data_IF_104816547061
#
_entry.id   IF_104816547061
#
_cell.length_a   1.000
_cell.length_b   1.000
_cell.length_c   1.000
_cell.angle_alpha   90.00
_cell.angle_beta   90.00
_cell.angle_gamma   90.00
#
_symmetry.space_group_name_H-M   'P 1'
#
loop_
_entity.id
_entity.type
_entity.pdbx_description
1 polymer ?
#
# COMPACT_ATOMS: atom_id res chain seq x y z
N UNK A 1 -13.56 -15.07 31.90
CA UNK A 1 -12.34 -16.17 31.69
C UNK A 1 -11.91 -15.91 31.03
N UNK A 2 -10.57 -16.82 31.04
CA UNK A 2 -9.67 -16.47 30.00
C UNK A 2 -10.19 -17.18 28.86
N UNK A 3 -10.31 -16.96 27.61
CA UNK A 3 -10.64 -17.70 26.61
C UNK A 3 -9.74 -18.73 26.57
N UNK A 4 -10.02 -20.13 26.60
CA UNK A 4 -8.55 -21.09 26.80
C UNK A 4 -8.32 -21.45 25.18
N UNK A 5 -7.03 -21.07 25.09
CA UNK A 5 -6.40 -21.73 24.13
C UNK A 5 -7.07 -22.84 23.26
N UNK A 6 -7.61 -22.88 21.88
CA UNK A 6 -7.65 -24.37 21.42
C UNK A 6 -6.58 -25.24 20.97
N UNK A 7 -6.06 -26.24 22.01
CA UNK A 7 -4.85 -27.16 20.61
C UNK A 7 -5.64 -27.94 20.26
N UNK A 8 -6.87 -28.32 19.77
CA UNK A 8 -7.52 -28.75 18.45
C UNK A 8 -8.08 -28.20 17.57
N UNK A 9 -6.99 -26.98 17.66
CA UNK A 9 -7.58 -25.96 16.23
C UNK A 9 -7.16 -26.22 14.80
N UNK A 10 -6.53 -27.19 14.63
CA UNK A 10 -5.96 -27.67 13.73
C UNK A 10 -7.31 -28.33 12.69
N UNK A 11 -7.90 -29.29 13.96
CA UNK A 11 -9.03 -29.56 13.54
C UNK A 11 -10.18 -28.98 12.81
N UNK A 12 -10.38 -28.17 13.51
CA UNK A 12 -11.46 -26.84 13.25
C UNK A 12 -11.14 -26.20 11.70
N UNK A 13 -9.80 -26.06 11.33
CA UNK A 13 -9.76 -25.18 10.23
C UNK A 13 -9.62 -26.09 9.57
N UNK A 14 -8.84 -27.24 9.82
CA UNK A 14 -8.65 -28.78 8.46
C UNK A 14 -9.76 -29.66 9.23
N UNK A 15 -11.14 -29.63 8.80
CA UNK A 15 -12.17 -30.64 9.21
C UNK A 15 -12.32 -31.89 8.03
N UNK A 16 -11.57 -31.64 7.17
CA UNK A 16 -11.22 -32.57 6.11
C UNK A 16 -10.41 -32.75 5.84
N UNK A 17 -9.61 -33.81 6.41
CA UNK A 17 -8.08 -34.17 6.42
C UNK A 17 -7.52 -34.83 5.19
N UNK A 18 -9.17 -35.44 4.79
CA UNK A 18 -8.89 -36.90 3.47
C UNK A 18 -8.37 -35.89 2.05
N UNK A 19 -9.06 -34.76 1.71
CA UNK A 19 -9.08 -34.21 0.79
C UNK A 19 -8.03 -33.05 0.91
N UNK A 20 -7.13 -32.34 2.45
CA UNK A 20 -6.17 -31.75 2.02
C UNK A 20 -5.19 -32.23 0.72
N UNK A 21 -4.91 -33.16 0.94
CA UNK A 21 -3.58 -34.21 -0.19
C UNK A 21 -4.21 -33.81 -1.14
N UNK A 22 -5.20 -34.11 -1.79
CA UNK A 22 -6.02 -34.93 -3.06
C UNK A 22 -7.17 -33.44 -3.91
N UNK A 23 -7.25 -32.43 -2.94
CA UNK A 23 -7.52 -31.10 -3.65
C UNK A 23 -6.67 -30.34 -4.38
N UNK A 24 -7.17 -30.14 -5.82
CA UNK A 24 -6.51 -29.33 -6.55
C UNK A 24 -7.01 -28.25 -6.82
N UNK A 25 -6.22 -27.41 -6.84
CA UNK A 25 -6.62 -25.73 -6.66
C UNK A 25 -6.03 -25.11 -8.49
N UNK A 26 -7.13 -24.74 -8.94
CA UNK A 26 -6.97 -24.23 -10.27
C UNK A 26 -6.29 -22.86 -10.35
N UNK A 27 -5.09 -23.00 -11.52
CA UNK A 27 -4.69 -21.62 -11.77
C UNK A 27 -5.37 -20.39 -12.34
N UNK A 28 -4.77 -19.23 -12.07
CA UNK A 28 -5.28 -18.15 -12.67
C UNK A 28 -6.24 -18.41 -14.16
N UNK A 29 -5.16 -18.90 -15.04
CA UNK A 29 -5.50 -19.12 -16.47
C UNK A 29 -6.76 -20.29 -16.69
N UNK A 30 -7.06 -20.93 -15.71
CA UNK A 30 -7.96 -22.11 -15.23
C UNK A 30 -9.65 -21.33 -15.62
N UNK A 31 -9.41 -20.63 -14.49
CA UNK A 31 -10.39 -19.57 -14.07
C UNK A 31 -11.10 -18.82 -14.27
N UNK A 32 -9.78 -17.79 -14.98
CA UNK A 32 -10.25 -16.27 -15.47
C UNK A 32 -11.69 -16.47 -16.85
N UNK A 33 -11.52 -17.78 -17.75
CA UNK A 33 -12.89 -18.00 -18.36
C UNK A 33 -14.64 -17.90 -17.15
N UNK A 34 -13.88 -18.10 -16.15
CA UNK A 34 -15.87 -18.61 -15.40
C UNK A 34 -15.66 -17.75 -14.10
N UNK A 35 -14.73 -16.90 -14.12
CA UNK A 35 -14.71 -15.99 -12.23
C UNK A 35 -15.49 -14.84 -12.64
N UNK A 36 -15.30 -14.66 -11.69
CA UNK A 36 -15.54 -13.42 -11.29
C UNK A 36 -14.45 -12.51 -10.65
N UNK A 37 -14.31 -11.38 -10.54
CA UNK A 37 -13.54 -9.74 -9.74
C UNK A 37 -13.71 -9.58 -8.59
N UNK A 38 -13.01 -9.86 -8.10
CA UNK A 38 -13.38 -8.49 -6.84
C UNK A 38 -12.09 -7.62 -6.20
N UNK A 39 -12.62 -6.23 -6.92
CA UNK A 39 -10.95 -5.64 -6.46
C UNK A 39 -11.49 -5.20 -4.67
N UNK A 40 -10.00 -5.02 -4.17
CA UNK A 40 -9.70 -4.71 -3.00
C UNK A 40 -9.35 -2.89 -2.53
N UNK A 41 -9.41 -2.53 -1.53
CA UNK A 41 -9.31 -0.86 -1.44
C UNK A 41 -8.30 -0.61 -2.16
N UNK A 42 -7.22 -1.11 -2.07
CA UNK A 42 -5.36 -0.24 -2.49
C UNK A 42 -5.61 -0.31 -3.43
N UNK A 43 -6.48 -1.28 -4.54
CA UNK A 43 -6.33 -0.98 -6.20
C UNK A 43 -7.32 -0.01 -6.14
N UNK A 44 -8.50 0.07 -5.46
CA UNK A 44 -9.01 1.20 -5.57
C UNK A 44 -8.33 3.10 -5.62
N UNK A 45 -7.66 2.70 -4.21
CA UNK A 45 -6.78 4.16 -4.03
C UNK A 45 -5.90 4.18 -5.03
N UNK A 46 -5.22 2.82 -5.63
CA UNK A 46 -3.77 3.20 -6.46
C UNK A 46 -4.09 4.76 -7.60
N UNK A 47 -5.27 4.64 -7.89
CA UNK A 47 -6.28 5.60 -8.61
C UNK A 47 -6.03 6.46 -9.04
N UNK A 48 -5.68 7.35 -7.71
CA UNK A 48 -5.50 8.56 -7.42
C UNK A 48 -4.09 9.39 -7.94
N UNK A 49 -3.18 7.98 -8.02
CA UNK A 49 -1.84 8.87 -8.23
C UNK A 49 -1.64 8.57 -10.03
N UNK A 50 -2.55 7.77 -10.69
CA UNK A 50 -2.58 7.96 -12.36
C UNK A 50 -3.45 8.73 -12.78
N UNK A 51 -2.81 9.12 -14.49
CA UNK A 51 -2.73 9.87 -15.32
C UNK A 51 -4.60 9.38 -15.96
N UNK A 52 -4.85 10.74 -16.68
CA UNK A 52 -6.07 10.49 -17.44
C UNK A 52 -6.53 9.77 -17.83
N UNK A 53 -5.70 9.26 -19.03
CA UNK A 53 -5.71 8.37 -20.06
C UNK A 53 -5.69 6.63 -19.14
N UNK A 54 -4.82 6.67 -18.49
CA UNK A 54 -4.92 5.80 -17.67
C UNK A 54 -6.09 4.99 -17.09
N UNK A 55 -6.59 6.44 -15.91
CA UNK A 55 -8.10 6.24 -15.50
C UNK A 55 -9.32 5.74 -16.39
N UNK A 56 -9.07 6.52 -17.58
CA UNK A 56 -10.35 6.70 -18.79
C UNK A 56 -9.71 4.74 -19.14
N UNK A 57 -8.63 4.50 -19.38
CA UNK A 57 -8.36 2.81 -19.83
C UNK A 57 -8.97 2.25 -18.75
N UNK A 58 -8.73 2.22 -16.89
CA UNK A 58 -9.53 1.41 -16.31
C UNK A 58 -10.58 1.40 -16.02
N UNK A 59 -11.37 2.94 -16.78
CA UNK A 59 -12.94 2.86 -16.48
C UNK A 59 -13.62 2.04 -17.47
N UNK A 60 -12.95 1.90 -18.64
CA UNK A 60 -13.52 0.99 -20.01
C UNK A 60 -13.31 -0.69 -19.65
N UNK A 61 -12.28 -0.56 -19.00
CA UNK A 61 -12.09 -2.13 -18.52
C UNK A 61 -13.23 -2.55 -17.81
N UNK A 62 -13.48 -1.91 -16.27
CA UNK A 62 -14.07 -2.03 -15.27
C UNK A 62 -15.85 -1.78 -16.00
N UNK A 63 -16.26 -1.37 -16.83
CA UNK A 63 -17.68 -1.15 -17.06
C UNK A 63 -17.67 -2.70 -17.90
N UNK A 64 -16.79 -3.17 -18.79
CA UNK A 64 -17.37 -4.11 -19.76
C UNK A 64 -16.90 -5.18 -19.29
N UNK A 65 -16.13 -5.37 -17.40
CA UNK A 65 -16.53 -6.35 -16.68
C UNK A 65 -17.76 -6.44 -15.82
N UNK A 66 -18.10 -5.29 -15.79
CA UNK A 66 -19.11 -4.81 -15.02
C UNK A 66 -20.46 -5.78 -15.74
N UNK A 67 -20.56 -5.25 -17.52
CA UNK A 67 -21.54 -5.45 -18.30
C UNK A 67 -22.02 -6.80 -18.42
N UNK A 68 -20.47 -7.81 -17.75
CA UNK A 68 -20.77 -9.19 -17.85
C UNK A 68 -20.70 -9.98 -16.49
N UNK A 69 -21.31 -9.43 -15.67
CA UNK A 69 -21.99 -9.52 -14.28
C UNK A 69 -20.65 -10.08 -13.66
N UNK A 70 -19.60 -9.50 -13.97
CA UNK A 70 -18.20 -10.10 -13.39
C UNK A 70 -17.36 -9.28 -12.36
N UNK A 71 -18.03 -8.13 -12.33
CA UNK A 71 -17.40 -7.07 -11.13
C UNK A 71 -17.64 -6.98 -10.02
N UNK A 72 -17.09 -7.16 -8.88
CA UNK A 72 -17.41 -6.88 -7.43
C UNK A 72 -16.81 -6.28 -6.80
N UNK A 73 -16.90 -5.46 -5.43
CA UNK A 73 -16.57 -5.16 -4.48
C UNK A 73 -17.22 -5.68 -2.82
N UNK A 74 -16.87 -5.94 -2.06
CA UNK A 74 -17.17 -5.98 -0.73
C UNK A 74 -17.63 -4.37 -0.10
N UNK A 75 -18.97 -4.38 0.28
CA UNK A 75 -19.07 -3.09 0.99
C UNK A 75 -18.53 -2.43 2.18
N UNK A 76 -17.15 -3.37 2.71
CA UNK A 76 -16.36 -2.89 3.47
C UNK A 76 -15.24 -2.43 2.72
N UNK A 77 -14.94 -2.41 1.51
CA UNK A 77 -13.99 -2.06 0.75
C UNK A 77 -14.45 -0.43 0.07
N UNK A 78 -15.51 -0.31 -0.25
CA UNK A 78 -16.30 0.73 -0.42
C UNK A 78 -16.18 1.96 0.62
N UNK A 79 -16.63 1.49 2.21
CA UNK A 79 -16.19 2.00 3.15
C UNK A 79 -14.70 2.46 3.43
N UNK A 80 -13.52 1.83 3.48
CA UNK A 80 -12.43 2.09 3.51
C UNK A 80 -11.74 2.67 2.12
N UNK A 81 -12.61 2.52 1.02
CA UNK A 81 -12.37 4.05 -0.15
C UNK A 81 -12.81 5.06 0.65
N UNK A 82 -14.20 5.33 1.03
CA UNK A 82 -14.42 6.72 1.50
C UNK A 82 -13.70 7.57 2.41
N UNK A 83 -13.12 6.62 3.46
CA UNK A 83 -12.37 6.66 4.88
C UNK A 83 -11.23 6.99 3.95
N UNK A 84 -10.47 6.28 3.27
CA UNK A 84 -9.12 6.95 2.45
C UNK A 84 -9.06 7.84 1.78
N UNK A 85 -9.98 8.53 1.16
CA UNK A 85 -10.11 9.36 -0.36
C UNK A 85 -9.47 10.42 0.41
N UNK A 86 -9.83 10.90 1.23
CA UNK A 86 -9.60 12.29 2.05
C UNK A 86 -7.77 12.47 1.98
N UNK A 87 -7.83 11.15 2.60
CA UNK A 87 -6.26 11.32 2.91
C UNK A 87 -5.23 11.38 1.51
N UNK A 88 -5.76 10.19 0.10
CA UNK A 88 -5.36 10.56 -0.81
C UNK A 88 -4.90 11.58 -2.03
N UNK A 89 -6.50 12.51 -1.12
CA UNK A 89 -6.66 13.94 -2.24
C UNK A 89 -5.20 14.79 -0.86
N UNK A 90 -5.06 14.87 0.07
CA UNK A 90 -4.53 15.23 1.14
C UNK A 90 -2.70 15.37 0.43
N UNK A 91 -2.38 13.96 0.55
CA UNK A 91 -1.31 13.65 -0.38
C UNK A 91 -0.73 14.73 -1.22
N UNK A 92 -1.60 14.21 -2.41
CA UNK A 92 -1.90 14.67 -3.63
C UNK A 92 -1.58 16.33 -3.08
N UNK A 93 -2.32 17.05 -2.57
CA UNK A 93 -2.22 18.26 -2.21
C UNK A 93 -1.00 18.77 -1.60
N UNK A 94 -0.29 18.54 -0.79
CA UNK A 94 0.88 18.31 0.46
C UNK A 94 2.04 18.03 -1.00
N UNK A 95 1.98 17.16 -1.98
CA UNK A 95 3.29 17.10 -3.26
C UNK A 95 3.23 18.15 -3.90
N UNK A 96 2.06 19.05 -4.45
CA UNK A 96 2.04 19.61 -4.61
C UNK A 96 2.27 21.20 -4.01
N UNK A 97 1.94 21.26 -3.04
CA UNK A 97 2.60 22.23 -2.60
C UNK A 97 4.04 22.36 -2.21
N UNK A 98 4.41 21.21 -1.81
CA UNK A 98 5.76 21.13 -1.41
C UNK A 98 7.09 21.36 -2.97
N UNK A 99 6.18 21.06 -4.23
CA UNK A 99 6.69 21.58 -5.90
C UNK A 99 6.92 23.29 -5.81
N UNK A 100 5.22 23.67 -5.66
CA UNK A 100 5.27 25.02 -5.13
C UNK A 100 6.90 25.78 -3.84
N UNK A 101 6.79 25.00 -2.86
CA UNK A 101 7.94 26.17 -2.04
C UNK A 101 9.08 25.81 -2.46
N UNK A 102 9.33 24.53 -3.93
CA UNK A 102 11.15 24.25 -3.81
C UNK A 102 10.83 25.47 -5.23
N UNK A 103 9.90 25.54 -6.14
CA UNK A 103 10.30 27.09 -6.81
C UNK A 103 10.31 28.06 -6.12
N UNK A 104 9.79 28.35 -4.69
CA UNK A 104 10.28 29.43 -4.13
C UNK A 104 11.57 29.85 -3.69
N UNK A 105 12.02 28.79 -3.38
CA UNK A 105 13.26 28.43 -2.51
C UNK A 105 14.85 28.60 -3.81
N UNK A 106 14.22 28.71 -5.11
CA UNK A 106 15.96 29.34 -5.89
C UNK A 106 15.13 30.72 -6.15
N UNK A 107 15.88 31.92 -5.96
CA UNK A 107 16.35 33.30 -6.23
C UNK A 107 16.49 32.73 -8.12
N UNK A 108 15.58 33.66 -9.14
CA UNK A 108 16.01 33.51 -10.56
C UNK A 108 16.49 35.14 -10.85
N UNK A 109 17.04 35.81 -10.01
CA UNK A 109 17.52 37.03 -10.48
C UNK A 109 19.54 36.92 -10.78
N UNK A 110 19.36 37.44 -11.25
CA UNK A 110 21.27 38.22 -11.88
C UNK A 110 21.09 39.31 -11.39
N UNK A 111 22.64 39.24 -10.50
CA UNK A 111 23.28 40.66 -9.89
C UNK A 111 23.34 41.62 -11.32
N UNK A 112 23.34 42.63 -11.01
CA UNK A 112 24.11 43.67 -11.57
C UNK A 112 25.67 43.82 -12.71
N UNK A 113 26.19 43.37 -13.14
CA UNK A 113 27.78 43.89 -13.16
C UNK A 113 27.75 44.83 -14.39
N UNK A 114 27.83 46.08 -13.51
CA UNK A 114 28.11 47.29 -14.52
C UNK A 114 28.58 47.37 -15.70
N UNK A 115 30.13 46.48 -15.66
CA UNK A 115 31.14 46.43 -16.19
C UNK A 115 31.43 45.87 -17.25
N UNK A 116 30.50 44.62 -17.08
CA UNK A 116 29.77 43.95 -18.69
C UNK A 116 28.79 44.43 -19.77
N UNK A 117 27.86 45.82 -19.31
CA UNK A 117 27.07 46.71 -20.10
C UNK A 117 26.94 46.17 -20.90
N UNK A 118 28.29 46.23 -21.67
CA UNK A 118 28.66 46.36 -23.37
C UNK A 118 28.85 44.78 -23.86
N UNK A 119 29.10 43.88 -22.88
CA UNK A 119 29.05 42.60 -23.34
C UNK A 119 27.90 42.06 -24.20
N UNK A 120 27.92 41.59 -25.61
CA UNK A 120 26.71 40.80 -26.14
C UNK A 120 26.38 39.67 -24.97
N UNK A 121 27.46 39.06 -24.74
CA UNK A 121 26.61 37.36 -24.14
C UNK A 121 26.24 37.51 -22.55
N UNK A 122 26.41 38.75 -22.05
CA UNK A 122 26.13 39.61 -20.61
C UNK A 122 25.00 40.06 -21.27
N UNK A 123 24.61 40.47 -22.10
CA UNK A 123 22.56 40.85 -22.52
C UNK A 123 22.17 39.78 -22.92
N UNK A 124 22.64 39.06 -23.79
CA UNK A 124 22.06 37.72 -24.36
C UNK A 124 21.25 36.94 -22.54
N UNK A 125 22.43 36.89 -21.85
CA UNK A 125 22.10 36.08 -20.43
C UNK A 125 21.00 36.79 -19.34
N UNK A 126 21.05 38.34 -19.32
CA UNK A 126 20.31 38.79 -19.07
C UNK A 126 18.79 38.96 -19.07
N UNK A 127 18.35 38.76 -20.59
CA UNK A 127 17.09 38.47 -21.31
C UNK A 127 16.78 36.89 -20.95
N UNK A 128 17.52 35.76 -20.66
CA UNK A 128 17.27 34.47 -20.07
C UNK A 128 16.79 34.29 -19.12
N UNK A 129 17.85 35.02 -18.25
CA UNK A 129 17.38 35.17 -16.39
C UNK A 129 16.04 36.12 -16.54
N UNK A 130 15.84 37.35 -17.30
CA UNK A 130 14.77 37.53 -17.56
C UNK A 130 13.23 36.94 -17.67
N UNK A 131 13.35 36.18 -18.70
CA UNK A 131 12.62 35.31 -19.32
C UNK A 131 12.01 33.76 -18.45
N UNK A 132 12.94 33.24 -17.64
CA UNK A 132 13.20 32.26 -16.41
C UNK A 132 12.31 33.04 -15.27
N UNK A 133 12.71 34.22 -14.96
CA UNK A 133 11.68 35.04 -13.83
C UNK A 133 10.35 35.37 -14.40
N UNK A 134 9.98 35.35 -15.45
CA UNK A 134 8.61 35.05 -16.04
C UNK A 134 7.85 33.74 -15.92
N UNK A 135 8.52 32.80 -16.86
CA UNK A 135 8.04 31.14 -16.65
C UNK A 135 8.09 30.42 -15.27
N UNK A 136 8.50 31.02 -14.22
CA UNK A 136 8.55 31.20 -12.40
C UNK A 136 7.29 31.26 -12.18
N UNK A 137 7.02 32.51 -12.58
CA UNK A 137 6.32 33.54 -12.05
C UNK A 137 4.81 33.30 -12.61
N UNK A 138 4.47 32.67 -13.84
CA UNK A 138 3.50 32.03 -14.30
C UNK A 138 3.27 30.35 -13.79
N UNK A 139 4.05 29.82 -13.66
CA UNK A 139 4.36 28.36 -13.03
C UNK A 139 3.32 28.68 -11.19
N UNK A 140 3.76 29.89 -10.65
CA UNK A 140 3.35 30.42 -9.15
C UNK A 140 2.01 30.17 -9.70
N UNK A 141 1.50 31.04 -10.42
CA UNK A 141 -0.05 31.55 -10.02
C UNK A 141 -1.07 29.87 -10.78
N UNK A 142 -0.01 29.24 -12.05
CA UNK A 142 -0.87 27.75 -11.79
C UNK A 142 -0.91 27.15 -10.73
N UNK A 143 0.12 27.19 -9.94
CA UNK A 143 -0.13 26.56 -8.56
C UNK A 143 -1.16 26.94 -7.67
N UNK A 144 -1.16 28.25 -7.79
CA UNK A 144 -2.49 28.91 -6.97
C UNK A 144 -3.41 29.00 -7.87
N UNK A 145 -4.07 28.87 -9.12
CA UNK A 145 -4.76 27.88 -9.90
C UNK A 145 -5.49 26.65 -9.14
N UNK A 146 -4.70 25.56 -9.68
CA UNK A 146 -4.85 24.30 -9.16
C UNK A 146 -5.42 24.22 -7.50
N UNK A 147 -4.31 25.06 -6.20
CA UNK A 147 -5.08 25.00 -5.03
C UNK A 147 -5.73 25.44 -5.03
N UNK A 148 -6.93 26.08 -5.68
CA UNK A 148 -8.55 26.23 -5.98
C UNK A 148 -9.16 25.37 -6.16
N UNK A 149 -8.57 25.00 -7.30
CA UNK A 149 -9.20 23.56 -8.20
C UNK A 149 -9.29 22.27 -7.30
N UNK A 150 -8.49 22.08 -6.47
CA UNK A 150 -8.68 21.03 -5.83
C UNK A 150 -9.55 21.36 -4.08
N UNK A 151 -9.29 22.36 -3.75
CA UNK A 151 -10.17 22.97 -3.14
C UNK A 151 -11.54 22.91 -3.10
N UNK A 152 -12.05 23.39 -4.41
CA UNK A 152 -13.82 23.52 -4.28
C UNK A 152 -14.02 21.64 -4.73
N UNK A 153 -13.25 20.70 -4.93
CA UNK A 153 -13.63 19.32 -4.98
C UNK A 153 -14.63 18.96 -3.77
N UNK A 154 -15.44 18.70 -4.36
CA UNK A 154 -16.96 18.43 -3.48
C UNK A 154 -17.67 16.99 -4.27
N UNK A 155 -16.53 15.73 -4.12
CA UNK A 155 -16.85 14.53 -4.41
C UNK A 155 -16.88 14.29 -6.34
N UNK A 156 -16.32 15.34 -6.94
CA UNK A 156 -16.42 15.59 -8.41
C UNK A 156 -15.38 15.51 -8.93
N UNK A 157 -14.20 14.85 -8.34
CA UNK A 157 -12.98 14.62 -8.64
C UNK A 157 -13.01 13.29 -9.92
N UNK A 158 -12.04 13.35 -10.62
CA UNK A 158 -11.53 12.47 -12.02
C UNK A 158 -12.11 11.13 -11.55
N UNK A 159 -11.56 10.09 -10.24
CA UNK A 159 -11.36 9.23 -9.75
C UNK A 159 -12.97 8.91 -8.57
N UNK A 160 -13.58 10.00 -8.57
CA UNK A 160 -14.69 9.65 -7.92
C UNK A 160 -15.87 9.42 -8.56
N UNK A 161 -15.62 10.55 -9.78
CA UNK A 161 -17.12 10.26 -10.59
C UNK A 161 -16.54 9.13 -11.21
N UNK A 162 -16.02 8.14 -11.64
CA UNK A 162 -15.75 7.32 -12.47
C UNK A 162 -16.63 6.13 -11.73
N UNK A 163 -15.84 5.90 -10.27
CA UNK A 163 -16.34 4.86 -9.72
C UNK A 163 -17.74 5.19 -9.08
N UNK A 164 -18.14 6.27 -9.20
CA UNK A 164 -19.31 6.77 -9.03
C UNK A 164 -20.55 6.05 -10.02
N UNK A 165 -19.69 5.79 -11.12
CA UNK A 165 -20.57 5.04 -12.35
C UNK A 165 -20.52 3.65 -12.65
N UNK A 166 -19.68 3.01 -11.45
CA UNK A 166 -19.07 1.22 -11.65
C UNK A 166 -19.92 0.95 -10.68
N UNK A 167 -19.16 1.46 -9.40
CA UNK A 167 -20.12 0.78 -8.47
C UNK A 167 -20.95 1.17 -7.60
N UNK A 168 -22.17 0.78 -8.45
CA UNK A 168 -23.87 1.01 -8.24
C UNK A 168 -23.90 -0.31 -6.87
N UNK A 169 -25.21 -0.54 -6.60
CA UNK A 169 -25.69 -1.36 -5.64
C UNK A 169 -25.90 -2.79 -6.01
N UNK A 170 -25.58 -3.44 -7.41
CA UNK A 170 -25.35 -4.14 -7.60
C UNK A 170 -24.31 -5.04 -7.69
N UNK A 171 -23.18 -3.81 -7.84
CA UNK A 171 -21.21 -4.28 -7.67
C UNK A 171 -20.96 -4.51 -6.60
N UNK A 172 -21.81 -3.51 -5.42
CA UNK A 172 -21.58 -3.80 -3.79
C UNK A 172 -22.46 -4.43 -3.38
N UNK A 173 -21.77 -5.58 -2.43
CA UNK A 173 -21.86 -6.42 -2.12
C UNK A 173 -22.05 -6.47 -0.40
N UNK A 174 -23.04 -6.67 0.52
CA UNK A 174 -22.69 -6.59 2.09
C UNK A 174 -22.76 -8.00 2.16
N UNK A 175 -21.75 -8.01 3.46
CA UNK A 175 -21.33 -9.55 4.15
C UNK A 175 -23.03 -10.09 4.72
N UNK A 176 -23.67 -11.12 4.95
CA UNK A 176 -25.14 -11.13 5.44
C UNK A 176 -24.52 -12.00 6.26
N UNK A 177 -23.59 -12.52 6.86
CA UNK A 177 -23.07 -13.55 8.35
C UNK A 177 -23.31 -11.73 9.27
N UNK A 178 -23.58 -12.25 10.71
CA UNK A 178 -24.07 -11.31 11.92
C UNK A 178 -22.99 -11.11 12.32
N UNK A 179 -23.19 -9.81 12.62
CA UNK A 179 -21.71 -9.31 13.11
C UNK A 179 -21.02 -10.36 14.49
N UNK A 180 -22.03 -10.25 15.75
CA UNK A 180 -21.51 -11.41 16.65
C UNK A 180 -20.85 -12.61 15.98
N UNK A 181 -21.27 -13.20 14.92
CA UNK A 181 -20.56 -14.57 14.19
C UNK A 181 -18.88 -13.97 14.06
N UNK A 182 -19.02 -13.16 12.95
CA UNK A 182 -17.64 -12.04 12.22
C UNK A 182 -16.65 -12.16 13.69
N UNK A 183 -16.99 -11.53 14.88
CA UNK A 183 -16.42 -10.90 15.96
C UNK A 183 -15.59 -12.58 16.56
N UNK A 184 -16.39 -13.08 16.85
CA UNK A 184 -15.66 -14.43 17.03
C UNK A 184 -14.94 -15.31 16.48
N UNK A 185 -15.37 -15.31 15.41
CA UNK A 185 -14.39 -15.52 13.82
C UNK A 185 -13.08 -15.23 13.92
N UNK A 186 -13.05 -13.63 14.24
CA UNK A 186 -11.39 -12.97 14.38
C UNK A 186 -11.08 -13.65 15.54
N UNK A 187 -11.94 -13.53 16.95
CA UNK A 187 -10.88 -13.79 18.12
C UNK A 187 -10.20 -15.31 18.02
N UNK A 188 -11.04 -15.97 17.48
CA UNK A 188 -10.89 -17.39 17.34
C UNK A 188 -9.19 -17.57 16.43
N UNK A 189 -9.43 -16.74 15.22
CA UNK A 189 -8.23 -16.03 13.95
C UNK A 189 -6.83 -15.62 15.06
N UNK A 190 -7.54 -14.35 15.42
CA UNK A 190 -5.84 -13.32 16.47
C UNK A 190 -5.75 -14.93 17.56
N UNK A 191 -6.28 -15.62 18.16
CA UNK A 191 -5.44 -16.49 19.09
C UNK A 191 -4.52 -18.20 18.43
N UNK A 192 -4.85 -18.52 17.31
CA UNK A 192 -4.71 -19.22 16.75
C UNK A 192 -3.59 -18.69 15.41
N UNK A 193 -3.73 -17.69 15.30
CA UNK A 193 -2.64 -17.20 14.13
C UNK A 193 -3.64 -17.55 12.55
N UNK A 194 -4.36 -17.17 12.33
CA UNK A 194 -5.15 -18.25 11.13
C UNK A 194 -5.52 -16.96 10.82
N UNK A 195 -5.41 -16.95 9.34
CA UNK A 195 -5.50 -16.22 8.32
C UNK A 195 -6.97 -15.98 7.83
N UNK A 196 -7.43 -14.58 7.17
CA UNK A 196 -6.56 -13.32 7.40
C UNK A 196 -7.13 -12.42 8.79
N UNK A 197 -6.23 -11.95 8.97
CA UNK A 197 -7.31 -10.62 10.07
C UNK A 197 -5.93 -10.43 11.19
N UNK A 198 -5.51 -11.66 12.08
CA UNK A 198 -4.72 -11.77 12.77
C UNK A 198 -3.48 -11.19 12.66
N UNK A 199 -2.97 -10.74 11.97
CA UNK A 199 -1.96 -9.87 11.97
C UNK A 199 -1.96 -8.09 11.85
N UNK A 200 -2.77 -7.85 12.24
CA UNK A 200 -3.42 -6.31 11.82
C UNK A 200 -4.02 -6.07 13.47
N UNK A 201 -3.72 -6.64 14.75
CA UNK A 201 -4.01 -6.48 16.28
C UNK A 201 -3.92 -5.54 16.76
N UNK A 202 -3.00 -4.68 16.32
CA UNK A 202 -2.48 -3.30 16.65
C UNK A 202 -3.18 -2.44 15.65
N UNK A 203 -4.29 -2.64 15.19
CA UNK A 203 -5.21 -0.94 14.20
C UNK A 203 -6.15 -1.41 15.03
N UNK A 204 -6.59 -0.30 14.83
CA UNK A 204 -8.01 0.46 15.24
C UNK A 204 -9.42 -0.33 15.24
N UNK A 205 -9.10 -1.00 14.12
CA UNK A 205 -10.22 -2.20 13.77
C UNK A 205 -9.59 -3.66 13.94
N UNK A 206 -8.98 -3.98 14.58
CA UNK A 206 -8.13 -5.24 14.96
C UNK A 206 -7.94 -6.42 13.66
N UNK A 207 -7.64 -6.40 12.73
CA UNK A 207 -8.24 -6.94 11.63
C UNK A 207 -9.16 -7.23 10.87
N UNK A 208 -10.54 -6.63 11.50
CA UNK A 208 -11.87 -7.12 10.67
C UNK A 208 -12.09 -6.91 9.57
N UNK A 209 -11.34 -5.61 9.17
CA UNK A 209 -11.87 -5.59 7.57
C UNK A 209 -11.23 -6.45 6.70
N UNK A 210 -9.82 -7.23 7.07
CA UNK A 210 -9.58 -8.57 5.54
C UNK A 210 -10.49 -9.26 6.16
N UNK A 211 -10.96 -10.06 7.52
CA UNK A 211 -12.18 -10.93 7.30
C UNK A 211 -13.45 -10.58 6.86
N UNK A 212 -13.80 -9.24 6.74
CA UNK A 212 -14.93 -8.88 6.33
C UNK A 212 -15.32 -9.22 4.68
N UNK A 213 -14.25 -8.54 4.52
CA UNK A 213 -13.63 -9.21 2.82
C UNK A 213 -13.18 -10.49 2.48
N UNK A 214 -12.73 -11.34 3.05
CA UNK A 214 -12.93 -12.62 2.81
C UNK A 214 -13.88 -13.28 2.89
N UNK A 215 -14.67 -13.28 3.93
CA UNK A 215 -16.61 -13.83 3.88
C UNK A 215 -16.95 -13.53 3.16
N UNK A 216 -17.51 -12.16 3.00
CA UNK A 216 -17.93 -11.58 1.35
C UNK A 216 -17.22 -12.44 0.02
N UNK A 217 -16.37 -12.39 -0.21
CA UNK A 217 -15.98 -13.22 -1.37
C UNK A 217 -16.63 -14.41 -1.42
N UNK A 218 -16.37 -15.56 -0.35
CA UNK A 218 -17.11 -16.50 -0.10
C UNK A 218 -18.36 -17.05 -0.21
N UNK A 219 -18.86 -15.77 0.15
CA UNK A 219 -20.59 -15.61 0.29
C UNK A 219 -21.23 -15.03 -1.57
N UNK A 220 -20.39 -14.47 -2.30
CA UNK A 220 -20.33 -14.26 -3.28
C UNK A 220 -20.17 -15.81 -4.46
N UNK A 221 -19.24 -16.13 -4.00
CA UNK A 221 -18.82 -17.61 -4.59
C UNK A 221 -20.10 -18.74 -4.22
N UNK A 222 -20.42 -18.86 -3.07
CA UNK A 222 -20.88 -19.36 -2.65
C UNK A 222 -22.59 -19.23 -3.44
N UNK A 223 -23.27 -18.10 -3.73
CA UNK A 223 -24.22 -17.73 -4.14
C UNK A 223 -24.56 -17.61 -5.82
N UNK A 224 -23.07 -17.54 -6.30
CA UNK A 224 -22.88 -17.87 -7.84
C UNK A 224 -22.41 -19.22 -8.29
N UNK A 225 -22.03 -19.30 -7.47
CA UNK A 225 -20.99 -21.30 -8.09
C UNK A 225 -20.39 -20.78 -9.40
N UNK A 226 -19.60 -19.67 -8.62
CA UNK A 226 -18.31 -19.60 -9.65
C UNK A 226 -16.82 -19.25 -8.71
N UNK A 227 -15.83 -19.71 -9.59
CA UNK A 227 -14.40 -19.16 -8.77
C UNK A 227 -14.23 -17.58 -8.90
N UNK A 228 -13.09 -17.73 -7.88
CA UNK A 228 -13.15 -16.22 -7.77
C UNK A 228 -11.71 -15.87 -8.07
N UNK A 229 -11.23 -14.47 -8.57
CA UNK A 229 -10.14 -13.66 -8.27
C UNK A 229 -10.33 -12.37 -7.59
N UNK A 230 -9.57 -12.10 -6.75
CA UNK A 230 -9.16 -11.33 -5.32
C UNK A 230 -8.46 -10.30 -6.29
N UNK A 231 -8.59 -9.15 -7.09
CA UNK A 231 -7.55 -8.32 -6.97
C UNK A 231 -6.98 -7.35 -5.49
N UNK A 232 -5.99 -7.22 -5.46
CA UNK A 232 -5.22 -6.89 -4.64
C UNK A 232 -3.35 -6.80 -4.80
N UNK A 233 -2.96 -5.61 -4.52
CA UNK A 233 -1.29 -5.05 -4.55
C UNK A 233 -1.05 -5.47 -2.77
N UNK A 234 -2.08 -5.73 -1.77
CA UNK A 234 -1.51 -6.65 -0.73
C UNK A 234 -0.98 -7.67 -0.66
N UNK A 235 0.47 -7.67 0.21
CA UNK A 235 0.86 -8.89 0.10
C UNK A 235 1.33 -8.77 1.76
N UNK A 236 0.33 -9.07 2.59
CA UNK A 236 0.59 -8.98 4.11
C UNK A 236 1.07 -10.17 4.62
N UNK A 237 1.50 -10.56 5.36
CA UNK A 237 2.36 -12.04 5.87
C UNK A 237 1.25 -13.38 6.57
N UNK A 238 -0.19 -12.58 6.71
CA UNK A 238 -1.41 -13.51 6.85
C UNK A 238 -1.74 -14.00 5.80
N UNK A 239 -1.63 -13.42 4.53
CA UNK A 239 -2.44 -14.02 3.36
C UNK A 239 -1.34 -14.69 2.63
N UNK A 240 0.18 -14.63 2.59
CA UNK A 240 0.91 -15.06 1.66
C UNK A 240 1.86 -15.84 2.55
N UNK A 241 2.55 -16.65 2.08
CA UNK A 241 4.03 -17.56 2.79
C UNK A 241 5.24 -16.66 2.16
N UNK A 242 5.71 -15.85 2.74
CA UNK A 242 6.66 -14.81 2.80
C UNK A 242 8.45 -15.66 3.25
N UNK A 243 8.85 -15.43 1.74
CA UNK A 243 10.88 -15.41 2.68
C UNK A 243 11.18 -14.09 2.12
N UNK A 244 11.93 -13.96 3.36
CA UNK A 244 12.49 -12.44 2.84
C UNK A 244 11.34 -10.87 2.51
N UNK A 245 11.46 -10.66 1.53
CA UNK A 245 10.70 -9.87 1.01
C UNK A 245 9.72 -9.93 -0.37
N UNK A 246 9.65 -11.61 -0.74
CA UNK A 246 8.92 -12.33 -1.61
C UNK A 246 8.29 -13.16 -1.29
N UNK A 247 7.01 -12.99 -1.64
CA UNK A 247 5.83 -13.30 -1.48
C UNK A 247 5.58 -14.17 -2.50
N UNK A 248 5.59 -15.89 -1.95
CA UNK A 248 5.47 -17.13 -2.35
C UNK A 248 3.84 -17.50 -2.72
N UNK A 249 3.42 -17.92 -2.29
CA UNK A 249 1.63 -18.10 -2.71
C UNK A 249 0.98 -17.90 -1.09
N UNK A 250 -0.31 -17.72 -1.82
CA UNK A 250 -0.88 -17.26 -0.45
C UNK A 250 -1.46 -18.66 0.20
N UNK A 251 -1.94 -18.20 1.75
CA UNK A 251 -1.65 -19.41 2.87
C UNK A 251 -2.79 -20.55 2.60
N UNK A 252 -2.17 -21.61 2.97
CA UNK A 252 -2.98 -22.85 2.42
C UNK A 252 -4.81 -23.20 3.00
N UNK A 253 -4.80 -22.46 4.71
CA UNK A 253 -5.67 -22.34 5.24
C UNK A 253 -6.92 -21.13 4.10
N UNK A 254 -6.42 -20.30 3.53
CA UNK A 254 -7.24 -19.66 2.83
C UNK A 254 -7.75 -20.55 1.59
N UNK A 255 -7.08 -21.67 0.45
CA UNK A 255 -7.82 -21.70 -0.13
C UNK A 255 -8.31 -23.23 -0.29
N UNK A 256 -8.19 -23.86 0.98
CA UNK A 256 -8.90 -24.97 1.28
C UNK A 256 -10.26 -24.18 2.62
N UNK A 257 -10.34 -23.43 3.43
CA UNK A 257 -11.60 -22.21 3.71
C UNK A 257 -12.47 -21.92 2.51
N UNK A 258 -12.02 -21.57 1.04
CA UNK A 258 -12.89 -21.24 0.31
C UNK A 258 -13.46 -22.28 -0.71
N UNK A 259 -12.33 -23.70 -0.99
CA UNK A 259 -12.76 -24.58 -1.38
C UNK A 259 -13.94 -25.11 -1.11
N UNK A 260 -13.89 -25.61 0.83
CA UNK A 260 -14.99 -26.12 1.58
C UNK A 260 -16.12 -25.53 1.31
N UNK A 261 -16.11 -24.21 1.78
CA UNK A 261 -17.23 -23.15 1.90
C UNK A 261 -17.98 -23.13 0.74
N UNK A 262 -17.33 -23.33 -0.82
CA UNK A 262 -18.24 -23.21 -1.79
C UNK A 262 -18.62 -23.97 -2.94
N UNK A 263 -18.03 -25.21 -2.23
CA UNK A 263 -18.59 -26.41 -2.97
C UNK A 263 -17.21 -26.93 -3.86
N UNK A 264 -15.85 -26.84 -3.55
CA UNK A 264 -14.69 -26.42 -4.65
C UNK A 264 -14.11 -25.47 -5.64
N UNK A 265 -14.71 -24.97 -5.40
CA UNK A 265 -14.64 -22.97 -6.60
C UNK A 265 -12.93 -22.61 -6.07
N UNK A 266 -12.39 -22.43 -7.16
CA UNK A 266 -10.94 -21.83 -6.29
C UNK A 266 -10.94 -20.59 -6.54
N UNK A 267 -10.21 -20.11 -5.61
CA UNK A 267 -9.63 -18.28 -5.14
C UNK A 267 -8.49 -18.21 -5.85
N UNK A 268 -8.05 -17.51 -6.19
CA UNK A 268 -6.85 -16.54 -6.95
C UNK A 268 -6.60 -15.16 -6.35
N UNK A 269 -5.19 -14.70 -6.01
CA UNK A 269 -5.15 -13.58 -5.48
C UNK A 269 -3.85 -12.67 -6.75
N UNK A 270 -4.62 -12.07 -7.49
CA UNK A 270 -3.39 -11.23 -8.09
C UNK A 270 -3.12 -9.96 -8.12
N UNK A 271 -1.82 -9.64 -8.13
CA UNK A 271 -2.11 -7.94 -8.28
C UNK A 271 -2.63 -6.94 -9.44
N UNK A 272 -2.90 -5.73 -9.00
CA UNK A 272 -3.99 -4.90 -9.88
C UNK A 272 -3.00 -4.56 -11.27
N UNK A 273 -1.85 -5.03 -11.93
CA UNK A 273 -0.88 -4.80 -12.65
C UNK A 273 -0.98 -6.07 -13.30
N UNK A 274 -1.40 -7.30 -13.03
CA UNK A 274 -2.11 -8.40 -13.37
C UNK A 274 -2.94 -8.59 -13.86
N UNK A 275 -3.66 -8.01 -13.11
CA UNK A 275 -5.53 -8.12 -13.48
C UNK A 275 -5.18 -7.19 -15.22
N UNK A 276 -4.95 -5.28 -14.93
CA UNK A 276 -4.90 -4.92 -16.22
C UNK A 276 -4.27 -6.11 -17.88
N UNK A 277 -3.21 -6.06 -17.38
CA UNK A 277 -2.47 -7.21 -18.05
C UNK A 277 -3.77 -7.99 -19.10
N UNK A 278 -4.23 -9.04 -17.65
CA UNK A 278 -5.37 -9.99 -18.12
C UNK A 278 -5.98 -9.74 -19.08
N UNK A 279 -6.30 -8.21 -18.64
CA UNK A 279 -7.43 -7.82 -19.07
C UNK A 279 -7.24 -7.10 -20.86
N UNK A 280 -6.43 -6.79 -21.19
CA UNK A 280 -5.63 -6.50 -21.97
C UNK A 280 -5.83 -4.98 -21.95
N UNK A 281 -5.50 -4.72 -20.87
CA UNK A 281 -5.08 -2.81 -20.71
C UNK A 281 -4.14 -2.42 -21.72
N UNK A 282 -3.68 -1.18 -22.08
CA UNK A 282 -2.92 -0.65 -22.48
C UNK A 282 -1.18 -0.75 -22.09
N UNK A 283 -0.21 -0.86 -22.93
CA UNK A 283 0.72 -1.01 -22.10
C UNK A 283 1.18 0.31 -21.16
N UNK A 284 1.29 1.38 -21.24
CA UNK A 284 1.52 2.40 -20.68
C UNK A 284 0.37 2.75 -19.51
N UNK A 285 -0.66 2.07 -19.41
CA UNK A 285 -1.69 1.68 -18.66
C UNK A 285 -1.23 0.92 -17.34
N UNK A 286 -0.39 -0.15 -17.58
CA UNK A 286 -0.13 -1.09 -16.85
C UNK A 286 1.64 -0.98 -16.14
N UNK A 287 2.15 -0.10 -17.04
CA UNK A 287 3.17 0.53 -16.79
C UNK A 287 3.37 1.99 -15.62
N UNK A 288 2.51 2.22 -15.89
CA UNK A 288 2.34 3.53 -15.18
C UNK A 288 1.76 3.06 -13.61
N UNK A 289 1.02 2.01 -13.62
CA UNK A 289 -0.06 0.81 -12.09
C UNK A 289 1.24 0.82 -11.48
N UNK A 290 1.88 -0.36 -12.34
CA UNK A 290 3.43 -0.76 -11.41
C UNK A 290 4.34 0.21 -11.12
N UNK A 291 4.16 1.16 -11.44
CA UNK A 291 5.38 2.34 -10.91
C UNK A 291 4.84 3.20 -10.12
N UNK A 292 3.62 3.24 -10.10
CA UNK A 292 2.42 3.88 -8.74
C UNK A 292 2.48 2.81 -7.74
N UNK A 293 2.56 1.27 -7.91
CA UNK A 293 2.16 0.74 -6.72
C UNK A 293 3.92 1.05 -5.96
N UNK A 294 4.60 0.95 -7.08
CA UNK A 294 6.26 0.48 -6.30
C UNK A 294 6.70 2.20 -5.30
N UNK A 295 6.51 3.06 -5.59
CA UNK A 295 6.38 4.44 -5.41
C UNK A 295 5.67 4.84 -3.61
N UNK A 296 4.20 3.96 -3.79
CA UNK A 296 3.64 4.11 -2.90
C UNK A 296 4.34 2.92 -1.58
N UNK A 297 4.81 2.08 -2.36
CA UNK A 297 5.76 1.33 -1.02
C UNK A 297 6.54 1.53 -0.83
N UNK A 298 7.85 2.04 -1.63
CA UNK A 298 8.29 2.82 -1.01
C UNK A 298 8.21 4.20 -0.27
N UNK A 299 7.37 4.99 -0.18
CA UNK A 299 6.59 6.06 0.27
C UNK A 299 6.20 5.48 1.77
N UNK A 300 5.48 4.43 2.24
CA UNK A 300 5.42 3.77 2.86
C UNK A 300 6.46 3.35 3.54
N UNK A 301 7.54 2.97 2.86
CA UNK A 301 8.60 2.55 4.04
C UNK A 301 9.82 3.42 4.42
N UNK A 302 9.55 4.55 3.70
CA UNK A 302 10.24 6.10 4.02
C UNK A 302 9.58 6.33 5.45
N UNK A 303 8.08 6.02 5.68
CA UNK A 303 7.34 7.20 6.61
C UNK A 303 8.06 5.53 7.54
N UNK A 304 8.33 4.65 7.99
CA UNK A 304 8.86 3.55 9.08
C UNK A 304 10.10 4.30 9.34
N UNK A 305 10.86 4.85 8.50
CA UNK A 305 11.94 5.72 8.95
C UNK A 305 11.95 6.91 9.56
N UNK A 306 11.85 7.06 11.08
CA UNK A 306 11.79 8.37 11.81
C UNK A 306 13.03 8.85 11.80
N UNK A 307 12.79 10.12 11.22
CA UNK A 307 14.49 11.10 11.73
C UNK A 307 14.07 11.75 13.06
N UNK A 308 15.10 11.90 14.19
CA UNK A 308 14.56 11.67 15.52
C UNK A 308 13.86 10.83 16.14
N UNK A 309 13.92 9.43 16.00
CA UNK A 309 13.03 8.63 16.68
C UNK A 309 13.82 8.81 18.49
N UNK A 310 12.55 8.01 19.13
CA UNK A 310 12.17 8.48 20.28
C UNK A 310 13.90 7.77 20.81
N UNK A 311 14.33 8.42 21.98
CA UNK A 311 15.56 7.74 22.67
C UNK A 311 14.97 6.25 23.26
N UNK A 312 13.92 6.38 23.54
CA UNK A 312 13.59 5.19 24.49
C UNK A 312 13.81 3.94 23.35
N UNK A 313 13.75 4.05 21.79
CA UNK A 313 13.94 3.03 20.98
C UNK A 313 15.54 2.87 21.15
N UNK A 314 15.89 3.45 21.13
CA UNK A 314 18.05 3.73 20.80
C UNK A 314 18.39 3.28 21.92
N UNK A 315 18.37 3.06 22.65
CA UNK A 315 19.40 2.03 23.86
C UNK A 315 20.65 1.56 23.40
N UNK A 316 21.51 1.80 24.22
CA UNK A 316 22.97 0.20 24.00
C UNK A 316 22.23 -1.00 23.54
N UNK A 317 22.36 -1.43 22.06
CA UNK A 317 22.17 -2.94 21.99
C UNK A 317 21.24 -3.06 21.30
N UNK A 318 20.45 -1.92 21.09
CA UNK A 318 18.62 -1.82 20.35
C UNK A 318 19.46 -2.25 18.19
N UNK A 319 18.41 -2.91 18.14
CA UNK A 319 18.64 -3.11 16.59
C UNK A 319 17.72 -2.08 15.78
N UNK A 320 18.83 -1.26 15.24
CA UNK A 320 17.67 -0.23 13.38
C UNK A 320 17.88 -0.64 12.32
N UNK A 321 17.39 -0.31 11.46
CA UNK A 321 17.74 -0.44 9.79
C UNK A 321 17.79 1.35 9.66
N UNK A 322 18.78 1.33 8.68
CA UNK A 322 18.92 2.59 8.02
C UNK A 322 19.11 2.53 6.82
N UNK A 323 18.20 3.65 6.39
CA UNK A 323 17.98 3.06 4.06
C UNK A 323 19.53 3.26 3.37
N UNK A 324 20.20 4.03 3.89
CA UNK A 324 21.45 3.46 3.10
C UNK A 324 22.87 2.64 3.70
N UNK A 325 22.63 2.15 5.16
CA UNK A 325 23.41 1.65 5.76
C UNK A 325 22.92 -0.01 6.14
N UNK A 326 21.80 -0.49 5.71
CA UNK A 326 20.87 -1.30 5.97
C UNK A 326 20.67 -1.58 7.35
N UNK A 327 20.97 -2.95 8.17
CA UNK A 327 20.83 -3.28 9.69
C UNK A 327 21.68 -2.52 10.62
N UNK A 328 21.97 -2.47 11.71
CA UNK A 328 22.88 -2.01 12.63
C UNK A 328 22.19 -1.80 13.96
N UNK A 329 23.46 -2.38 14.85
CA UNK A 329 23.22 -2.29 16.30
C UNK A 329 23.48 -1.07 16.94
N UNK A 330 22.76 0.44 17.59
CA UNK A 330 23.19 1.06 18.27
C UNK A 330 24.45 0.45 19.58
N UNK A 331 25.40 1.27 19.56
CA UNK A 331 26.86 0.91 20.47
C UNK A 331 26.99 2.07 21.31
N UNK A 332 26.13 3.28 20.63
CA UNK A 332 26.26 4.69 21.95
C UNK A 332 25.69 5.64 21.71
N UNK A 333 24.96 6.18 22.22
CA UNK A 333 24.38 7.12 22.51
C UNK A 333 25.09 8.65 23.21
N UNK A 334 25.25 9.50 22.49
CA UNK A 334 26.26 10.62 23.10
C UNK A 334 25.31 11.96 23.34
N UNK A 335 24.91 12.82 24.24
CA UNK A 335 24.54 14.23 24.22
C UNK A 335 25.49 14.93 23.96
N UNK A 336 25.16 16.17 22.70
CA UNK A 336 26.12 17.01 22.49
C UNK A 336 25.80 17.91 22.70
N UNK A 337 26.77 19.10 23.11
CA UNK A 337 27.03 20.47 23.65
C UNK A 337 25.41 21.51 23.33
N UNK A 338 24.91 20.85 22.50
CA UNK A 338 23.74 22.00 20.95
C UNK A 338 22.53 21.21 22.30
N UNK A 339 22.23 20.29 23.13
CA UNK A 339 21.29 19.18 23.30
C UNK A 339 20.70 18.35 22.65
N UNK A 340 21.28 18.05 21.01
CA UNK A 340 20.78 17.49 20.47
C UNK A 340 22.17 15.84 20.60
N UNK A 341 21.55 14.69 20.24
CA UNK A 341 22.49 13.48 20.33
C UNK A 341 23.01 12.87 19.40
N UNK A 342 24.16 12.22 19.32
CA UNK A 342 24.58 11.70 18.36
C UNK A 342 24.67 9.60 18.35
N UNK A 343 24.41 9.42 17.67
CA UNK A 343 24.15 7.91 17.74
C UNK A 343 25.79 6.69 17.17
N UNK A 344 26.25 5.91 18.06
CA UNK A 344 27.16 5.63 17.21
C UNK A 344 26.64 4.14 16.81
N UNK A 345 26.24 3.45 15.53
CA UNK A 345 25.93 2.62 15.10
C UNK A 345 26.75 1.62 14.08
N UNK A 346 26.86 0.64 14.51
CA UNK A 346 27.33 -0.50 14.18
C UNK A 346 26.93 -1.31 13.02
N UNK A 347 26.99 -1.12 11.58
CA UNK A 347 25.92 -1.42 10.84
C UNK A 347 26.57 -2.71 9.98
N UNK A 348 25.90 -4.16 10.12
CA UNK A 348 26.74 -4.87 9.66
C UNK A 348 27.25 -4.81 7.95
N UNK A 349 27.00 -4.39 7.35
CA UNK A 349 27.88 -4.21 5.82
C UNK A 349 28.50 -3.15 5.93
N UNK A 350 28.37 -2.56 6.75
CA UNK A 350 29.60 -1.26 6.51
C UNK A 350 30.01 0.37 7.85
N UNK A 351 30.32 -1.25 9.04
CA UNK A 351 30.63 -1.04 10.12
C UNK A 351 30.45 0.05 10.98
N UNK A 352 30.77 0.86 11.47
CA UNK A 352 30.61 1.80 12.87
C UNK A 352 30.62 3.21 11.86
N UNK A 353 29.26 3.65 11.80
CA UNK A 353 29.08 5.31 11.45
C UNK A 353 28.48 6.17 12.97
N UNK A 354 28.97 7.46 13.26
CA UNK A 354 28.49 8.41 14.06
C UNK A 354 27.65 9.43 13.17
N UNK A 355 25.99 9.30 13.93
CA UNK A 355 25.19 9.62 13.01
C UNK A 355 24.06 10.68 13.92
N UNK A 356 24.09 12.00 13.38
CA UNK A 356 23.44 12.71 14.56
C UNK A 356 21.73 12.56 14.10
N UNK A 357 21.40 12.54 15.77
CA UNK A 357 19.89 11.48 15.88
C UNK A 357 18.99 12.15 15.94
N UNK A 358 19.35 14.38 15.01
CA UNK A 358 17.87 14.59 14.82
C UNK A 358 17.79 14.63 13.03
N UNK A 359 18.77 14.18 12.03
CA UNK A 359 19.16 13.90 11.26
C UNK A 359 18.78 12.73 10.18
N UNK A 360 18.92 11.72 11.15
CA UNK A 360 19.12 10.35 10.87
C UNK A 360 17.77 9.73 11.14
N UNK A 361 17.70 9.63 9.66
CA UNK A 361 16.56 8.01 9.61
C UNK A 361 16.75 7.31 10.19
N UNK A 362 16.09 6.37 11.06
CA UNK A 362 16.02 5.14 11.70
C UNK A 362 14.71 4.57 11.93
N UNK A 363 14.58 3.14 11.43
CA UNK A 363 13.54 2.02 12.29
C UNK A 363 13.70 1.42 13.06
N UNK A 364 12.97 1.48 14.12
CA UNK A 364 13.36 0.21 15.37
C UNK A 364 13.26 -1.54 14.63
N UNK A 365 13.75 -1.87 15.05
CA UNK A 365 13.66 -3.46 14.71
C UNK A 365 13.36 -4.68 15.93
N UNK A 366 12.41 -5.31 16.19
CA UNK A 366 12.01 -6.32 17.03
C UNK A 366 12.55 -7.65 16.93
N UNK A 367 13.55 -7.49 17.71
CA UNK A 367 14.44 -8.43 17.58
C UNK A 367 13.26 -9.83 18.48
N UNK A 368 12.61 -9.74 18.88
CA UNK A 368 11.53 -10.63 19.20
C UNK A 368 10.83 -11.57 18.14
N UNK A 369 10.99 -11.08 16.78
CA UNK A 369 10.40 -12.38 16.10
C UNK A 369 11.44 -12.66 15.25
N UNK A 370 12.65 -12.93 15.56
CA UNK A 370 13.85 -13.13 15.01
C UNK A 370 15.04 -14.13 15.73
N UNK A 371 14.27 -15.09 16.53
CA UNK A 371 14.77 -16.39 16.87
C UNK A 371 14.86 -17.44 15.92
N UNK A 372 14.81 -17.05 14.59
CA UNK A 372 14.44 -17.78 13.29
C UNK A 372 15.54 -16.91 12.92
N UNK A 373 16.63 -15.98 12.94
CA UNK A 373 17.65 -15.35 11.83
C UNK A 373 18.82 -15.76 12.51
N UNK A 374 19.07 -16.21 13.59
CA UNK A 374 20.61 -16.55 14.33
C UNK A 374 21.05 -17.78 14.01
N UNK A 375 20.75 -18.77 13.25
CA UNK A 375 21.23 -20.10 12.97
C UNK A 375 21.45 -19.89 11.00
N UNK A 376 21.76 -18.64 10.50
CA UNK A 376 22.54 -18.28 9.56
C UNK A 376 24.04 -18.46 9.74
N UNK A 377 24.94 -18.18 10.78
CA UNK A 377 26.29 -18.26 11.04
C UNK A 377 27.02 -19.05 12.02
N UNK A 378 27.32 -19.83 11.57
CA UNK A 378 28.46 -20.73 12.25
C UNK A 378 29.31 -21.09 11.12
#
# INVERSE_FOLDING_TARGET
MADSVNLFYLEDVYPDASSLLSSVFKTVDQIVPNTIFVLDTNVLLTSFDASSNTISDIEGILLSIKSQNKLYIPARVAREFVNNRGKKIGELYLKMRQNKESLNRVSFKMDEYPLLSDNSNYNKLKDVFGNISKLVSESRKLFDALDNDIKQWHWNDNVSEVYKRIFSSEVVIELKEERAKVIEDLKFRMIHKIAPGYNDSAKLDEGIGDLIIWKTLIEISQEKHVDVILVSDDQKNDWFYKQDKVSLYPKYELFDEFRRLTNGQSVNIISFANFLKLMNAKEDTVNEIKANIVLEKLEQTKDKFVAGLSLDYLNVGAAVEQPKFGYGVVKAVEQINNGDYVLTVDFVEFGEKRLLHKLVKLRPVDMNSSEENMNIYK
#
